data_IF_079251991763
#
_entry.id   IF_079251991763
#
_cell.length_a   1.000
_cell.length_b   1.000
_cell.length_c   1.000
_cell.angle_alpha   90.00
_cell.angle_beta   90.00
_cell.angle_gamma   90.00
#
_symmetry.space_group_name_H-M   'P 1'
#
loop_
_entity.id
_entity.type
_entity.pdbx_description
1 polymer ?
#
# COMPACT_ATOMS: atom_id res chain seq x y z
N UNK A 1 19.42 40.63 35.80
CA UNK A 1 18.60 39.39 36.15
C UNK A 1 17.08 39.49 35.27
N UNK A 2 17.40 38.96 34.30
CA UNK A 2 17.54 38.22 33.56
C UNK A 2 16.81 36.78 33.86
N UNK A 3 15.36 36.41 33.18
CA UNK A 3 15.14 35.06 32.47
C UNK A 3 13.64 35.97 32.11
N UNK A 4 13.88 36.07 30.72
CA UNK A 4 13.13 36.05 29.30
C UNK A 4 12.26 34.72 29.80
N UNK A 5 11.03 34.54 29.63
CA UNK A 5 10.30 33.48 29.35
C UNK A 5 9.80 33.74 27.81
N UNK A 6 10.46 33.29 26.67
CA UNK A 6 10.32 33.31 25.11
C UNK A 6 9.05 31.93 25.36
N UNK A 7 8.35 32.72 24.41
CA UNK A 7 6.87 31.82 24.25
C UNK A 7 7.24 31.15 23.22
N UNK A 8 7.19 29.67 23.96
CA UNK A 8 7.56 28.20 22.90
C UNK A 8 6.26 27.90 22.39
N UNK A 9 5.57 29.06 21.86
CA UNK A 9 4.33 28.80 20.87
C UNK A 9 4.54 28.95 19.41
N UNK A 10 5.50 28.15 18.65
CA UNK A 10 5.00 28.12 17.35
C UNK A 10 5.71 26.53 16.59
N UNK A 11 5.18 25.52 17.27
CA UNK A 11 6.08 24.27 17.18
C UNK A 11 4.84 23.96 16.34
N UNK A 12 3.85 24.40 15.44
CA UNK A 12 3.39 23.96 13.84
C UNK A 12 2.91 25.05 13.09
N UNK A 13 4.32 25.26 12.55
CA UNK A 13 4.56 26.07 11.08
C UNK A 13 4.01 24.83 10.26
N UNK A 14 2.69 25.32 9.51
CA UNK A 14 1.94 25.13 8.65
C UNK A 14 2.33 24.78 7.06
N UNK A 15 3.75 24.91 6.85
CA UNK A 15 4.42 25.26 5.76
C UNK A 15 5.64 24.04 5.92
N UNK A 16 5.32 22.58 6.62
CA UNK A 16 6.19 21.29 6.26
C UNK A 16 5.99 20.95 4.83
N UNK A 17 7.03 21.71 3.85
CA UNK A 17 6.76 20.86 2.84
C UNK A 17 7.52 19.70 2.79
N UNK A 18 6.60 18.35 2.34
CA UNK A 18 7.45 17.09 2.28
C UNK A 18 8.64 17.12 1.95
N UNK A 19 9.15 17.93 0.47
CA UNK A 19 10.40 18.18 0.12
C UNK A 19 10.91 19.59 0.32
N UNK A 20 12.19 19.26 1.04
CA UNK A 20 12.68 20.74 1.26
C UNK A 20 13.06 21.85 0.03
N UNK A 21 12.93 22.84 0.48
CA UNK A 21 12.98 23.89 -0.90
C UNK A 21 14.44 23.49 -1.60
N UNK A 22 15.69 22.77 -1.06
CA UNK A 22 17.12 22.97 -1.53
C UNK A 22 16.93 21.74 -2.01
N UNK A 23 16.70 20.36 -1.76
CA UNK A 23 15.91 19.49 -2.64
C UNK A 23 15.42 19.85 -4.38
N UNK A 24 14.24 20.85 -3.83
CA UNK A 24 13.73 21.02 -5.15
C UNK A 24 14.66 21.90 -5.86
N UNK A 25 15.90 22.92 -5.72
CA UNK A 25 16.80 23.46 -6.75
C UNK A 25 17.61 22.48 -7.18
N UNK A 26 18.45 21.33 -6.13
CA UNK A 26 18.82 20.48 -6.45
C UNK A 26 18.51 19.43 -7.93
N UNK A 27 16.96 19.33 -7.85
CA UNK A 27 16.13 19.01 -9.01
C UNK A 27 16.31 19.24 -10.20
N UNK A 28 15.52 20.86 -10.19
CA UNK A 28 15.62 21.55 -11.26
C UNK A 28 17.03 22.30 -11.60
N UNK A 29 18.04 21.72 -11.27
CA UNK A 29 19.63 21.56 -11.81
C UNK A 29 19.14 20.70 -12.67
N UNK A 30 19.03 19.26 -12.26
CA UNK A 30 19.35 18.51 -13.11
C UNK A 30 18.66 18.48 -14.82
N UNK A 31 19.54 17.49 -15.47
CA UNK A 31 19.14 17.13 -16.63
C UNK A 31 17.80 15.96 -16.43
N UNK A 32 17.10 15.72 -17.71
CA UNK A 32 15.70 14.95 -17.95
C UNK A 32 16.51 13.26 -17.48
N UNK A 33 17.99 13.11 -18.21
CA UNK A 33 18.21 12.06 -18.20
C UNK A 33 18.58 11.18 -16.66
N UNK A 34 19.10 12.53 -16.37
CA UNK A 34 19.73 12.66 -14.86
C UNK A 34 18.75 12.60 -13.54
N UNK A 35 17.46 12.98 -13.51
CA UNK A 35 16.06 13.03 -13.18
C UNK A 35 15.92 11.03 -13.24
N UNK A 36 15.83 10.87 -14.41
CA UNK A 36 15.37 9.31 -15.39
C UNK A 36 16.34 8.35 -14.20
N UNK A 37 17.38 8.41 -14.29
CA UNK A 37 18.31 7.29 -13.60
C UNK A 37 18.43 7.76 -12.43
N UNK A 38 18.41 8.99 -11.55
CA UNK A 38 17.51 9.15 -10.02
C UNK A 38 16.63 8.27 -9.63
N UNK A 39 15.52 8.60 -10.90
CA UNK A 39 14.49 7.68 -10.56
C UNK A 39 14.24 6.22 -10.74
N UNK A 40 15.22 6.04 -11.41
CA UNK A 40 15.15 4.48 -11.46
C UNK A 40 15.88 3.63 -10.13
N UNK A 41 16.88 4.40 -10.20
CA UNK A 41 17.77 4.13 -8.80
C UNK A 41 16.80 4.59 -7.56
N UNK A 42 15.84 4.87 -7.11
CA UNK A 42 15.07 5.43 -6.30
C UNK A 42 14.40 3.86 -6.12
N UNK A 43 13.88 3.95 -7.07
CA UNK A 43 12.93 2.51 -7.31
C UNK A 43 13.53 1.02 -7.04
N UNK A 44 14.64 1.02 -7.79
CA UNK A 44 15.65 -0.16 -7.63
C UNK A 44 16.28 -0.25 -5.86
N UNK A 45 16.54 0.73 -4.96
CA UNK A 45 16.74 0.59 -3.56
C UNK A 45 14.99 0.25 -2.96
N UNK A 46 13.84 1.03 -3.43
CA UNK A 46 12.49 0.81 -3.00
C UNK A 46 12.34 -0.88 -2.75
N UNK A 47 12.50 -1.31 -4.04
CA UNK A 47 12.12 -2.42 -4.54
C UNK A 47 13.14 -3.58 -3.77
N UNK A 48 13.86 -2.94 -2.90
CA UNK A 48 15.02 -4.30 -1.92
C UNK A 48 16.19 -4.70 -3.15
N UNK A 49 16.37 -4.76 -4.30
CA UNK A 49 17.32 -4.96 -4.91
C UNK A 49 18.49 -3.98 -4.28
N UNK A 50 19.67 -4.51 -3.66
CA UNK A 50 20.82 -3.75 -3.05
C UNK A 50 21.71 -4.49 -4.17
N UNK A 51 22.04 -2.71 -5.01
CA UNK A 51 23.59 -2.68 -6.04
C UNK A 51 24.15 -2.04 -4.69
N UNK A 52 25.19 -3.07 -4.20
CA UNK A 52 26.26 -2.71 -3.89
C UNK A 52 27.37 -2.14 -4.61
N UNK A 53 27.09 -1.26 -5.43
CA UNK A 53 27.94 -0.39 -6.57
C UNK A 53 27.64 1.43 -5.64
N UNK A 54 28.52 1.70 -5.97
CA UNK A 54 29.17 3.36 -5.53
C UNK A 54 28.23 4.26 -6.50
N UNK A 55 27.24 4.54 -5.61
CA UNK A 55 26.03 5.89 -6.32
C UNK A 55 26.88 6.63 -6.42
N UNK A 56 26.30 7.08 -8.15
CA UNK A 56 26.74 8.53 -8.32
C UNK A 56 26.48 9.23 -7.54
N UNK A 57 27.18 10.55 -7.19
CA UNK A 57 27.44 11.56 -6.61
C UNK A 57 26.72 12.71 -6.34
N UNK A 58 25.17 12.03 -6.49
CA UNK A 58 23.95 12.48 -6.45
C UNK A 58 23.70 12.73 -4.70
N UNK A 59 23.87 14.40 -4.60
CA UNK A 59 23.39 14.49 -3.04
C UNK A 59 22.10 13.94 -2.29
N UNK A 60 22.25 13.57 -1.52
CA UNK A 60 21.29 12.49 -0.88
C UNK A 60 20.31 12.73 -0.64
N UNK A 61 20.44 14.17 -0.41
CA UNK A 61 18.66 15.13 -0.45
C UNK A 61 17.80 14.73 -1.28
N UNK A 62 18.38 15.26 -2.92
CA UNK A 62 18.02 14.83 -4.06
C UNK A 62 17.46 13.54 -4.19
N UNK A 63 17.92 12.28 -3.60
CA UNK A 63 17.59 11.24 -3.80
C UNK A 63 16.40 10.87 -3.01
N UNK A 64 16.71 11.25 -1.94
CA UNK A 64 15.96 11.37 -0.94
C UNK A 64 14.05 12.07 -1.31
N UNK A 65 14.46 12.89 -1.36
CA UNK A 65 13.06 13.75 -2.34
C UNK A 65 12.61 12.87 -3.45
N UNK A 66 13.47 12.25 -4.35
CA UNK A 66 13.19 11.82 -5.65
C UNK A 66 12.45 9.97 -5.07
N UNK A 67 13.13 9.46 -3.96
CA UNK A 67 12.15 8.25 -3.33
C UNK A 67 10.79 9.05 -2.79
N UNK A 68 11.01 9.80 -1.75
CA UNK A 68 9.44 10.70 -1.09
C UNK A 68 8.52 11.15 -2.77
N UNK A 69 8.94 11.16 -3.54
CA UNK A 69 8.19 11.17 -4.99
C UNK A 69 7.94 10.46 -5.05
N UNK A 70 8.52 9.34 -5.29
CA UNK A 70 7.95 8.17 -6.27
C UNK A 70 7.14 7.29 -5.45
N UNK A 71 7.37 7.01 -3.81
CA UNK A 71 6.54 6.48 -3.31
C UNK A 71 5.24 7.43 -2.77
N UNK A 72 5.04 8.46 -3.02
CA UNK A 72 3.62 9.36 -2.80
C UNK A 72 2.74 8.69 -4.19
N UNK A 73 3.37 9.07 -5.34
CA UNK A 73 2.81 8.32 -6.88
C UNK A 73 2.44 6.88 -6.62
N UNK A 74 2.89 5.84 -5.92
CA UNK A 74 3.02 4.73 -6.47
C UNK A 74 1.65 4.01 -4.92
N UNK A 75 2.06 4.94 -3.88
CA UNK A 75 0.87 4.81 -2.92
C UNK A 75 -0.68 4.93 -3.67
N UNK A 76 -0.47 5.84 -4.65
CA UNK A 76 -1.77 6.41 -4.87
C UNK A 76 -2.41 5.72 -6.41
N UNK A 77 -2.87 5.01 -6.09
CA UNK A 77 -3.26 3.62 -7.27
C UNK A 77 -4.54 3.92 -7.79
N UNK A 78 -5.01 5.12 -7.92
CA UNK A 78 -6.07 5.52 -8.34
C UNK A 78 -5.41 6.07 -10.36
N UNK A 79 -6.38 5.81 -10.76
CA UNK A 79 -6.15 7.04 -12.46
C UNK A 79 -6.57 8.34 -12.41
N UNK A 80 -5.39 8.94 -12.06
CA UNK A 80 -5.11 10.65 -11.45
C UNK A 80 -5.15 11.08 -13.29
N UNK A 81 -5.69 12.58 -13.11
CA UNK A 81 -5.50 13.42 -14.54
C UNK A 81 -4.18 13.86 -14.24
N UNK A 82 -3.86 14.23 -15.61
CA UNK A 82 -2.94 15.37 -15.12
C UNK A 82 -2.64 16.25 -14.48
N UNK A 83 -3.79 16.70 -14.36
CA UNK A 83 -3.78 18.36 -13.32
C UNK A 83 -3.64 18.01 -11.51
N UNK A 84 -4.57 16.38 -11.74
CA UNK A 84 -4.29 15.85 -9.89
C UNK A 84 -3.02 15.07 -9.79
N UNK A 85 -1.95 15.04 -10.71
CA UNK A 85 -0.95 14.67 -10.57
C UNK A 85 0.11 15.83 -10.20
N UNK A 86 -0.36 17.14 -10.87
CA UNK A 86 0.48 18.37 -10.45
C UNK A 86 -0.24 18.65 -9.02
N UNK A 87 -1.06 18.84 -8.85
CA UNK A 87 -1.41 19.22 -7.37
C UNK A 87 -1.03 18.21 -6.47
N UNK A 88 -0.41 17.05 -6.55
CA UNK A 88 -0.05 16.64 -5.46
C UNK A 88 1.66 16.75 -5.35
N UNK A 89 1.91 16.89 -6.55
CA UNK A 89 3.49 17.24 -7.01
C UNK A 89 3.52 18.80 -5.72
N UNK A 90 2.52 19.70 -5.96
CA UNK A 90 2.77 21.44 -5.13
C UNK A 90 2.37 20.86 -3.76
N UNK A 91 1.74 19.86 -3.39
CA UNK A 91 1.17 19.18 -2.00
C UNK A 91 2.92 18.69 -1.40
N UNK A 92 3.60 18.37 -2.19
CA UNK A 92 4.89 18.02 -1.96
C UNK A 92 5.62 19.09 -1.79
N UNK A 93 5.22 20.27 -2.20
CA UNK A 93 6.22 21.13 -2.36
C UNK A 93 7.04 21.90 -3.29
N UNK A 94 6.54 20.63 -4.69
CA UNK A 94 7.05 20.97 -5.73
C UNK A 94 6.47 22.33 -7.21
N UNK A 95 6.82 23.63 -6.33
CA UNK A 95 6.11 24.67 -7.04
C UNK A 95 6.40 24.59 -8.96
N UNK A 96 7.76 24.22 -8.60
CA UNK A 96 8.55 24.49 -10.62
C UNK A 96 7.32 23.82 -11.42
N UNK A 97 7.32 24.60 -12.18
CA UNK A 97 6.27 24.28 -13.44
C UNK A 97 7.21 23.36 -14.43
N UNK A 98 8.34 23.74 -14.31
CA UNK A 98 9.72 23.28 -15.32
C UNK A 98 9.69 21.59 -14.81
N UNK A 99 10.02 21.60 -13.77
CA UNK A 99 10.14 20.52 -13.02
C UNK A 99 9.48 19.18 -13.02
N UNK A 100 8.16 20.14 -12.81
CA UNK A 100 6.62 19.27 -13.12
C UNK A 100 6.44 18.59 -14.23
N UNK A 101 7.27 19.09 -14.87
CA UNK A 101 6.58 18.56 -17.05
C UNK A 101 7.60 17.70 -17.01
N UNK A 102 8.88 18.24 -16.72
CA UNK A 102 9.98 16.90 -16.69
C UNK A 102 9.63 15.53 -15.89
N UNK A 103 9.32 15.51 -14.30
CA UNK A 103 9.05 14.62 -13.85
C UNK A 103 7.83 13.76 -13.94
N UNK A 104 6.59 14.20 -14.44
CA UNK A 104 5.53 13.74 -15.08
C UNK A 104 5.50 12.43 -15.65
N UNK A 105 6.17 12.66 -17.03
CA UNK A 105 6.44 11.49 -17.97
C UNK A 105 7.57 10.59 -17.20
N UNK A 106 7.85 10.49 -16.16
CA UNK A 106 9.54 9.95 -15.50
C UNK A 106 8.55 8.57 -14.48
N UNK A 107 8.15 9.60 -13.70
CA UNK A 107 6.76 8.84 -12.77
C UNK A 107 6.21 8.16 -13.60
N UNK A 108 5.52 8.11 -14.86
CA UNK A 108 4.82 7.24 -15.75
C UNK A 108 5.14 6.33 -15.76
N UNK A 109 6.46 6.54 -16.08
CA UNK A 109 7.33 5.25 -16.36
C UNK A 109 8.08 4.42 -15.33
N UNK A 110 8.08 4.61 -14.32
CA UNK A 110 9.11 4.22 -13.04
C UNK A 110 8.15 3.81 -12.29
N UNK A 111 7.13 4.44 -11.83
CA UNK A 111 5.92 4.29 -10.74
C UNK A 111 5.22 2.84 -10.45
N UNK A 112 4.36 2.24 -11.74
CA UNK A 112 4.01 1.19 -12.04
C UNK A 112 4.80 -0.10 -11.55
N UNK A 113 6.36 -0.06 -11.60
CA UNK A 113 7.13 -1.07 -11.05
C UNK A 113 6.85 -1.33 -9.37
N UNK A 114 7.17 -0.28 -9.16
CA UNK A 114 6.68 -0.04 -7.69
C UNK A 114 5.77 -0.46 -7.42
N UNK A 115 4.65 -0.10 -8.21
CA UNK A 115 3.22 -0.02 -7.60
C UNK A 115 2.95 -1.80 -7.48
N UNK A 116 3.75 -2.46 -8.66
CA UNK A 116 4.02 -4.07 -9.02
C UNK A 116 3.98 -4.46 -7.22
N UNK A 117 5.19 -3.82 -6.73
CA UNK A 117 5.66 -4.47 -5.59
C UNK A 117 5.26 -4.06 -4.72
N UNK A 118 4.45 -3.26 -4.44
CA UNK A 118 3.69 -2.75 -3.12
C UNK A 118 2.43 -3.38 -3.04
N UNK A 119 2.03 -4.00 -4.45
CA UNK A 119 0.82 -4.49 -4.32
C UNK A 119 0.22 -5.80 -3.85
N UNK A 120 1.94 -6.73 -3.88
CA UNK A 120 2.47 -7.56 -2.82
C UNK A 120 2.83 -7.23 -1.51
N UNK A 121 2.66 -6.17 -1.29
CA UNK A 121 3.46 -6.47 0.35
C UNK A 121 2.56 -4.95 0.82
N UNK A 122 1.87 -4.63 -0.06
CA UNK A 122 1.20 -3.70 0.99
C UNK A 122 0.33 -4.05 1.98
N UNK A 123 -0.08 -3.64 2.82
CA UNK A 123 -1.44 -3.25 4.29
C UNK A 123 -2.93 -3.63 3.82
N UNK A 124 -2.82 -4.07 2.38
CA UNK A 124 -4.23 -3.37 1.11
C UNK A 124 -5.24 -4.88 0.95
N UNK A 125 -5.68 -5.65 1.91
CA UNK A 125 -6.19 -7.31 1.48
C UNK A 125 -7.42 -7.25 0.83
N UNK A 126 -7.94 -8.40 0.33
CA UNK A 126 -8.88 -8.80 -0.10
C UNK A 126 -10.04 -8.34 0.69
N UNK A 127 -10.95 -7.73 0.26
CA UNK A 127 -12.21 -8.27 1.35
C UNK A 127 -12.89 -9.07 1.28
N UNK A 128 -13.79 -9.80 1.66
CA UNK A 128 -14.92 -10.53 2.03
C UNK A 128 -15.88 -9.56 1.82
N UNK A 129 -16.74 -9.60 0.63
CA UNK A 129 -18.39 -8.90 0.60
C UNK A 129 -19.13 -9.94 0.68
N UNK A 130 -19.45 -10.87 0.30
CA UNK A 130 -20.46 -11.80 0.36
C UNK A 130 -20.06 -13.01 0.44
N UNK A 131 -21.28 -13.65 1.34
CA UNK A 131 -20.74 -15.22 1.38
C UNK A 131 -22.04 -16.21 1.34
N UNK A 132 -22.07 -16.98 0.43
CA UNK A 132 -23.00 -18.02 -0.10
C UNK A 132 -22.28 -19.42 0.09
N UNK A 133 -23.62 -20.20 0.65
CA UNK A 133 -23.19 -21.35 1.34
C UNK A 133 -24.45 -22.55 0.89
N UNK A 134 -24.09 -23.48 0.56
CA UNK A 134 -24.67 -24.82 0.51
C UNK A 134 -24.39 -26.28 0.98
N UNK A 135 -25.32 -26.57 1.55
CA UNK A 135 -25.16 -27.80 2.76
C UNK A 135 -25.89 -28.99 1.95
N UNK A 136 -24.73 -30.37 1.20
CA UNK A 136 -25.04 -31.13 1.03
C UNK A 136 -24.96 -32.38 1.91
N UNK A 137 -25.91 -33.71 1.28
CA UNK A 137 -25.95 -34.37 1.78
C UNK A 137 -25.76 -36.08 0.74
N UNK A 138 -24.10 -36.96 1.03
CA UNK A 138 -23.41 -37.12 0.74
C UNK A 138 -24.20 -38.30 1.33
N UNK A 139 -24.60 -39.35 0.53
CA UNK A 139 -25.25 -40.64 1.12
C UNK A 139 -24.01 -42.06 0.11
N UNK A 140 -23.57 -42.37 0.54
CA UNK A 140 -22.94 -43.78 0.24
C UNK A 140 -23.39 -44.66 0.77
N UNK A 141 -23.97 -45.40 -0.05
CA UNK A 141 -24.18 -46.95 0.37
C UNK A 141 -23.37 -48.19 -0.35
N UNK A 142 -22.73 -49.25 0.70
CA UNK A 142 -21.65 -50.17 0.07
C UNK A 142 -22.34 -51.03 1.24
N UNK A 143 -21.63 -52.65 0.28
CA UNK A 143 -22.15 -53.79 1.06
C UNK A 143 -21.20 -53.83 2.47
N UNK A 144 -20.53 -52.77 2.73
CA UNK A 144 -20.39 -52.97 4.60
C UNK A 144 -21.14 -51.84 5.02
N UNK A 145 -22.15 -51.24 4.69
CA UNK A 145 -22.91 -49.98 5.49
C UNK A 145 -23.30 -48.78 4.23
N UNK A 146 -24.20 -48.03 4.66
CA UNK A 146 -24.24 -46.31 4.50
C UNK A 146 -23.62 -45.66 5.21
N UNK A 147 -23.25 -45.06 4.73
CA UNK A 147 -22.56 -43.43 4.73
C UNK A 147 -23.43 -42.25 4.74
N UNK A 148 -23.66 -41.60 5.56
CA UNK A 148 -24.65 -40.50 6.03
C UNK A 148 -23.52 -39.46 6.40
N UNK A 149 -23.04 -38.58 5.12
CA UNK A 149 -21.94 -37.20 5.68
C UNK A 149 -22.31 -36.06 4.96
N UNK A 150 -22.34 -35.37 6.25
CA UNK A 150 -23.06 -33.89 5.65
C UNK A 150 -21.33 -32.79 5.42
N UNK A 151 -21.80 -32.17 3.85
CA UNK A 151 -20.66 -31.63 3.50
C UNK A 151 -20.92 -30.19 3.14
N UNK A 152 -20.62 -28.79 3.53
CA UNK A 152 -20.61 -27.69 3.36
C UNK A 152 -20.24 -27.19 1.79
N UNK A 153 -20.25 -26.77 1.16
CA UNK A 153 -19.48 -25.91 0.56
C UNK A 153 -20.03 -24.61 0.48
N UNK A 154 -18.62 -23.74 0.53
CA UNK A 154 -18.78 -22.51 1.08
C UNK A 154 -18.30 -21.14 -0.03
N UNK A 155 -18.81 -20.31 -0.63
CA UNK A 155 -18.00 -19.54 -1.52
C UNK A 155 -18.50 -18.17 -1.55
N UNK A 156 -17.24 -17.23 -0.98
CA UNK A 156 -16.76 -16.54 -0.79
C UNK A 156 -16.69 -15.01 -2.28
N UNK A 157 -17.32 -14.41 -2.33
CA UNK A 157 -17.03 -13.22 -2.30
C UNK A 157 -15.87 -12.40 -2.57
N UNK A 158 -14.67 -11.87 -3.18
CA UNK A 158 -13.82 -11.17 -2.34
C UNK A 158 -13.77 -9.82 -3.56
N UNK A 159 -13.49 -8.94 -2.78
CA UNK A 159 -13.32 -7.20 -3.68
C UNK A 159 -11.77 -6.96 -3.38
N UNK A 160 -11.14 -6.94 -4.47
CA UNK A 160 -9.46 -6.28 -5.07
C UNK A 160 -9.52 -5.27 -4.10
N UNK A 161 -8.41 -5.11 -3.31
CA UNK A 161 -8.53 -3.57 -2.86
C UNK A 161 -7.68 -2.63 -3.66
N UNK A 162 -7.21 -3.62 -5.42
CA UNK A 162 -6.75 -2.37 -6.26
C UNK A 162 -7.62 -1.89 -6.67
N UNK A 163 -7.83 -0.41 -6.85
CA UNK A 163 -9.05 0.09 -7.75
C UNK A 163 -8.97 0.02 -9.12
N UNK A 164 -8.41 -0.27 -9.73
CA UNK A 164 -7.88 -1.03 -11.39
C UNK A 164 -8.66 -2.48 -11.74
N UNK A 165 -9.11 -3.01 -10.48
CA UNK A 165 -9.69 -4.37 -11.00
C UNK A 165 -10.89 -4.43 -9.91
N UNK A 166 -12.06 -3.53 -10.02
CA UNK A 166 -13.35 -3.74 -9.25
C UNK A 166 -13.93 -4.92 -9.75
N UNK A 167 -13.31 -6.05 -9.78
CA UNK A 167 -13.66 -7.47 -10.31
C UNK A 167 -13.82 -7.90 -9.14
N UNK A 168 -15.22 -9.02 -8.67
CA UNK A 168 -15.29 -9.36 -7.90
C UNK A 168 -14.80 -10.75 -7.97
N UNK A 169 -13.73 -11.30 -7.43
CA UNK A 169 -12.93 -12.54 -7.39
C UNK A 169 -14.28 -13.76 -6.27
N UNK A 170 -14.54 -14.52 -7.13
CA UNK A 170 -15.35 -15.80 -5.94
C UNK A 170 -13.76 -17.16 -5.46
N UNK A 171 -14.07 -16.90 -4.30
CA UNK A 171 -12.89 -18.18 -3.80
C UNK A 171 -13.75 -19.48 -3.06
N UNK A 172 -13.87 -20.77 -3.23
CA UNK A 172 -14.88 -21.56 -2.67
C UNK A 172 -14.03 -22.71 -2.35
N UNK A 173 -14.52 -23.30 -1.21
CA UNK A 173 -14.15 -24.63 -0.79
C UNK A 173 -15.10 -25.37 -0.02
N UNK A 174 -14.48 -26.60 0.60
CA UNK A 174 -15.46 -27.39 1.10
C UNK A 174 -15.22 -28.16 1.89
N UNK A 175 -16.13 -27.87 3.68
CA UNK A 175 -15.47 -28.76 4.86
C UNK A 175 -16.91 -29.43 5.44
N UNK A 176 -16.19 -30.31 6.43
CA UNK A 176 -17.50 -31.10 7.06
C UNK A 176 -17.54 -30.18 8.23
N UNK A 177 -18.65 -30.45 8.88
CA UNK A 177 -19.11 -29.58 10.18
C UNK A 177 -18.35 -29.61 11.31
N UNK A 178 -17.25 -30.30 11.49
CA UNK A 178 -16.15 -30.44 12.61
C UNK A 178 -15.12 -29.04 11.75
N UNK A 179 -14.80 -29.22 10.70
CA UNK A 179 -13.93 -28.12 9.70
C UNK A 179 -14.94 -26.56 10.17
N UNK A 180 -16.60 -26.42 9.79
CA UNK A 180 -16.77 -25.41 10.20
C UNK A 180 -16.59 -24.44 11.90
N UNK A 181 -17.39 -25.89 12.05
CA UNK A 181 -16.81 -25.30 13.86
C UNK A 181 -15.45 -24.69 14.02
N UNK A 182 -14.54 -25.39 13.69
CA UNK A 182 -13.29 -25.14 13.72
C UNK A 182 -13.06 -23.71 13.27
N UNK A 183 -13.30 -23.26 11.94
CA UNK A 183 -13.12 -22.32 11.16
C UNK A 183 -13.76 -20.87 11.87
N UNK A 184 -15.06 -21.24 12.32
CA UNK A 184 -16.03 -19.95 13.13
C UNK A 184 -15.29 -19.83 14.07
N UNK A 185 -14.58 -20.60 15.13
CA UNK A 185 -14.33 -20.51 16.29
C UNK A 185 -12.77 -19.46 16.27
N UNK A 186 -12.31 -19.84 15.06
CA UNK A 186 -10.88 -18.98 15.04
C UNK A 186 -11.34 -17.30 14.53
N UNK A 187 -12.25 -17.49 13.43
CA UNK A 187 -12.97 -16.42 13.04
C UNK A 187 -13.23 -15.57 14.35
N UNK A 188 -14.05 -15.88 15.57
CA UNK A 188 -14.60 -15.15 16.56
C UNK A 188 -13.39 -14.96 17.54
N UNK A 189 -12.52 -16.33 17.87
CA UNK A 189 -10.94 -15.59 18.06
C UNK A 189 -9.83 -14.55 18.00
N UNK A 190 -10.13 -14.58 16.82
CA UNK A 190 -9.47 -12.92 15.59
C UNK A 190 -10.16 -11.99 15.97
N UNK A 191 -11.93 -12.10 15.60
CA UNK A 191 -12.25 -10.98 16.07
C UNK A 191 -12.35 -9.96 17.72
N UNK A 192 -11.74 -11.30 18.66
CA UNK A 192 -11.68 -11.03 20.15
C UNK A 192 -10.52 -9.71 20.69
N UNK A 193 -9.64 -10.79 19.76
CA UNK A 193 -7.95 -9.48 19.75
C UNK A 193 -7.86 -8.43 19.26
N UNK A 194 -8.40 -8.29 18.09
CA UNK A 194 -8.75 -6.87 17.29
C UNK A 194 -9.45 -6.16 18.07
N UNK A 195 -10.75 -6.64 18.56
CA UNK A 195 -11.17 -5.57 19.60
C UNK A 195 -10.25 -5.49 20.85
N UNK A 196 -10.08 -6.29 21.63
CA UNK A 196 -8.66 -6.08 22.37
C UNK A 196 -8.21 -4.88 22.10
N UNK A 197 -7.52 -4.47 21.04
CA UNK A 197 -6.52 -4.29 20.42
C UNK A 197 -6.72 -2.63 20.45
N UNK A 198 -8.22 -2.86 19.79
CA UNK A 198 -9.02 -1.69 19.43
C UNK A 198 -9.35 -0.41 20.67
N UNK A 199 -9.77 -1.24 21.54
CA UNK A 199 -10.16 -1.29 22.81
C UNK A 199 -8.75 -0.03 23.59
N UNK A 200 -7.64 -0.59 23.36
CA UNK A 200 -6.86 0.61 24.01
C UNK A 200 -6.33 -0.73 25.25
N UNK A 201 -6.59 -1.95 25.70
CA UNK A 201 -6.49 -2.69 26.12
C UNK A 201 -5.40 -3.73 26.48
N UNK A 202 -4.05 -3.15 25.29
CA UNK A 202 -2.86 -3.76 25.40
C UNK A 202 -2.70 -4.17 26.46
N UNK A 203 -2.10 -5.39 27.50
CA UNK A 203 -2.02 -5.42 28.83
C UNK A 203 -0.90 -4.90 28.91
N UNK A 204 -0.34 -4.40 30.25
CA UNK A 204 0.53 -4.04 30.77
C UNK A 204 1.35 -5.22 31.27
#
# INVERSE_FOLDING_TARGET
MTSNLVDNASYFDDDTHVIPPHAQELLSSLSSISLQSLADSAVLELTGHHTSEPQPQVDNEAFAAMCAIVTCFARDVRPQTSIEQRKELEALGIKDHDLQSKLLPILTEVVPSLQRVLENTSFDFAHVVDVNWRLDYVLRTSSAGSVYETMYFVQLQLQSPCASESRLKSMTFSCSVEELRVLVYRIQEATNEVEKLAAGTAAT
#
